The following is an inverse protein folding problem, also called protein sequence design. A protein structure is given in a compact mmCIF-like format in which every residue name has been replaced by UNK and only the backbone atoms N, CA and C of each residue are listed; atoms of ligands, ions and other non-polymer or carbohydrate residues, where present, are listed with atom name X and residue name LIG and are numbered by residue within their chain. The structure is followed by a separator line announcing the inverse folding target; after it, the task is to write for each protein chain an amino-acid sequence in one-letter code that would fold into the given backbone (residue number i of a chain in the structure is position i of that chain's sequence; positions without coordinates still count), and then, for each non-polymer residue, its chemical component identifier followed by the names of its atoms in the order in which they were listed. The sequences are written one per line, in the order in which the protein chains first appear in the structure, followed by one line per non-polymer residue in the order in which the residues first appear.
data_IF_244830172560
#
_entry.id   IF_244830172560
#
_cell.length_a   1.000
_cell.length_b   1.000
_cell.length_c   1.000
_cell.angle_alpha   90.00
_cell.angle_beta   90.00
_cell.angle_gamma   90.00
#
_symmetry.space_group_name_H-M   'P 1'
#
loop_
_entity.id
_entity.type
_entity.pdbx_description
1 polymer ?
#
# COMPACT_ATOMS: atom_id res chain seq x y z
N UNK A 1 -3.74 8.24 -19.92
CA UNK A 1 -3.56 7.64 -18.73
C UNK A 1 -4.94 7.80 -17.95
N UNK A 2 -5.85 7.03 -18.41
CA UNK A 2 -7.34 7.37 -17.46
C UNK A 2 -7.10 6.82 -15.31
N UNK A 3 -7.69 7.35 -15.02
CA UNK A 3 -7.68 7.68 -13.73
C UNK A 3 -7.86 6.25 -13.16
N UNK A 4 -8.09 5.12 -13.60
CA UNK A 4 -8.44 3.78 -13.19
C UNK A 4 -6.79 3.47 -13.60
N UNK A 5 -6.08 4.10 -14.12
CA UNK A 5 -5.10 3.20 -14.74
C UNK A 5 -3.87 4.14 -14.05
N UNK A 6 -4.07 4.81 -13.57
CA UNK A 6 -3.15 5.94 -12.84
C UNK A 6 -3.06 5.50 -11.17
N UNK A 7 -4.38 5.05 -10.73
CA UNK A 7 -4.51 4.54 -9.13
C UNK A 7 -3.89 3.28 -9.55
N UNK A 8 -3.81 2.28 -10.49
CA UNK A 8 -3.37 0.66 -10.65
C UNK A 8 -1.76 0.76 -10.48
N UNK A 9 -1.39 2.38 -11.03
CA UNK A 9 0.36 2.75 -10.95
C UNK A 9 0.46 2.80 -9.22
N UNK A 10 -0.11 3.69 -8.59
CA UNK A 10 0.00 3.92 -7.24
C UNK A 10 -0.30 2.77 -6.24
N UNK A 11 -1.19 1.85 -6.39
CA UNK A 11 -1.20 0.96 -5.92
C UNK A 11 0.11 -0.36 -6.07
N UNK A 12 0.52 -0.44 -7.38
CA UNK A 12 1.23 -1.18 -7.75
C UNK A 12 3.10 -0.70 -7.27
N UNK A 13 2.88 0.77 -7.25
CA UNK A 13 4.46 1.53 -6.66
C UNK A 13 4.11 0.73 -5.07
N UNK A 14 2.97 0.91 -4.44
CA UNK A 14 2.90 0.89 -3.10
C UNK A 14 3.22 -0.86 -2.70
N UNK A 15 2.78 -1.52 -3.78
CA UNK A 15 2.97 -3.27 -3.69
C UNK A 15 4.56 -3.20 -3.56
N UNK A 16 5.12 -2.64 -4.96
CA UNK A 16 6.09 -2.54 -4.98
C UNK A 16 7.51 -2.09 -4.32
N UNK A 17 7.30 -1.35 -3.06
CA UNK A 17 7.69 -0.64 -1.95
C UNK A 17 7.87 -2.15 -0.89
N UNK A 18 7.03 -2.64 -0.48
CA UNK A 18 6.68 -4.21 0.24
C UNK A 18 7.49 -5.21 -0.43
N UNK A 19 7.30 -5.32 -1.77
CA UNK A 19 7.96 -6.74 -2.20
C UNK A 19 9.62 -6.23 -2.66
N UNK A 20 10.19 -5.46 -2.32
CA UNK A 20 11.45 -4.86 -2.72
C UNK A 20 12.01 -4.53 -1.59
N UNK A 21 11.53 -3.78 -0.28
CA UNK A 21 12.12 -3.76 0.44
C UNK A 21 12.36 -1.94 0.13
N UNK A 22 11.79 -1.20 -0.61
CA UNK A 22 12.10 -0.09 -1.04
C UNK A 22 11.35 1.20 -0.22
N UNK A 23 12.00 1.88 0.87
CA UNK A 23 11.27 2.87 1.54
C UNK A 23 11.03 4.43 0.74
N UNK A 24 11.39 4.36 -0.35
CA UNK A 24 11.20 5.22 -1.03
C UNK A 24 10.14 5.33 -1.94
N UNK A 25 9.98 4.51 -2.34
CA UNK A 25 8.66 4.09 -2.97
C UNK A 25 7.77 4.03 -2.30
N UNK A 26 7.12 4.11 -0.82
CA UNK A 26 6.61 4.29 0.23
C UNK A 26 6.08 6.05 -0.39
N UNK A 27 7.00 6.97 -0.21
CA UNK A 27 7.17 8.34 -0.25
C UNK A 27 6.23 8.59 -1.58
N UNK A 28 6.76 8.01 -2.51
CA UNK A 28 6.28 7.97 -4.25
C UNK A 28 4.46 7.92 -3.91
N UNK A 29 4.58 6.70 -2.90
CA UNK A 29 2.68 5.92 -3.26
C UNK A 29 1.51 6.66 -2.31
N UNK A 30 2.44 7.20 -1.18
CA UNK A 30 1.77 7.70 -0.15
C UNK A 30 1.60 9.58 0.04
N UNK A 31 0.53 10.16 0.14
CA UNK A 31 0.66 11.33 0.72
C UNK A 31 1.60 11.49 1.94
N UNK A 32 2.35 12.51 2.04
CA UNK A 32 2.84 12.52 3.78
C UNK A 32 2.96 12.41 4.92
N UNK A 33 0.75 13.03 4.74
CA UNK A 33 0.07 12.91 5.74
C UNK A 33 -0.64 11.61 5.96
N UNK A 34 -0.10 10.53 5.10
CA UNK A 34 -1.52 9.70 5.10
C UNK A 34 -0.95 8.57 6.46
N UNK A 35 -1.61 8.13 6.97
CA UNK A 35 -1.57 6.65 8.06
C UNK A 35 -1.63 5.37 7.21
N UNK A 36 -0.88 4.69 8.28
CA UNK A 36 -1.79 2.81 7.87
C UNK A 36 -1.41 2.73 9.28
N UNK A 37 -2.55 1.96 9.00
CA UNK A 37 -3.33 1.65 10.77
C UNK A 37 -4.40 -0.02 10.14
N UNK A 38 -4.14 -0.76 11.73
CA UNK A 38 -4.52 -2.10 11.07
C UNK A 38 -4.41 -2.90 12.42
N UNK A 39 -4.64 -4.43 12.45
CA UNK A 39 -4.77 -5.05 13.20
C UNK A 39 -3.73 -6.26 13.22
N UNK A 40 -2.84 -6.06 14.23
CA UNK A 40 -1.81 -7.50 13.88
C UNK A 40 -2.40 -8.34 15.17
N UNK A 41 -2.87 -9.27 14.81
CA UNK A 41 -4.01 -10.49 15.51
C UNK A 41 -5.09 -9.08 16.30
N UNK A 42 -5.20 -8.75 17.99
CA UNK A 42 -5.64 -8.23 18.42
C UNK A 42 -5.04 -6.79 19.09
N UNK A 43 -3.98 -6.52 18.44
CA UNK A 43 -3.13 -5.57 18.59
C UNK A 43 -3.09 -4.58 17.73
N UNK A 44 -3.78 -2.81 17.79
CA UNK A 44 -3.79 -2.23 16.93
C UNK A 44 -2.43 -1.76 16.22
N UNK A 45 -2.14 -1.38 15.10
CA UNK A 45 -0.76 -0.84 14.77
C UNK A 45 -1.05 0.51 14.26
N UNK A 46 -0.26 1.67 14.17
CA UNK A 46 -0.52 2.66 13.42
C UNK A 46 0.89 3.50 13.21
N UNK A 47 1.17 3.62 12.58
CA UNK A 47 2.15 3.96 11.45
C UNK A 47 2.11 5.51 10.92
N UNK A 48 2.75 6.40 11.04
CA UNK A 48 3.23 7.53 9.62
C UNK A 48 3.62 7.21 8.61
N UNK A 49 3.45 7.50 7.24
CA UNK A 49 4.43 7.07 6.29
C UNK A 49 5.90 6.97 6.84
N UNK A 50 6.64 7.91 7.32
CA UNK A 50 8.00 7.79 7.50
C UNK A 50 8.41 6.40 8.13
N UNK A 51 7.35 6.22 8.96
CA UNK A 51 7.44 5.18 10.01
C UNK A 51 7.26 3.94 9.37
N UNK A 52 6.44 3.68 8.35
CA UNK A 52 5.96 2.78 7.14
C UNK A 52 7.50 2.23 6.49
N UNK A 53 7.87 3.49 5.40
CA UNK A 53 8.80 3.52 4.76
C UNK A 53 10.29 2.70 5.29
N UNK A 54 10.58 3.29 6.51
CA UNK A 54 11.50 2.53 7.42
C UNK A 54 11.31 1.30 7.83
N UNK A 55 10.10 0.65 8.36
CA UNK A 55 10.10 -0.53 8.71
C UNK A 55 9.95 -1.73 6.75
N UNK A 56 9.74 -0.79 6.13
CA UNK A 56 9.63 -1.62 5.02
C UNK A 56 10.53 -1.82 4.49
N UNK A 57 11.56 -0.38 4.11
CA UNK A 57 13.39 -0.45 3.88
C UNK A 57 14.13 -1.24 4.92
N UNK A 58 13.72 -1.48 6.44
CA UNK A 58 14.78 -2.60 6.79
C UNK A 58 14.51 -4.37 6.86
N UNK A 59 13.40 -4.72 5.86
CA UNK A 59 12.79 -5.57 5.83
C UNK A 59 13.94 -6.65 4.54
N UNK A 60 15.18 -7.16 5.16
CA UNK A 60 16.76 -7.78 4.68
C UNK A 60 16.67 -9.29 4.53
N UNK A 61 16.36 -9.98 3.70
CA UNK A 61 16.62 -9.84 2.21
C UNK A 61 14.93 -9.60 2.34
N UNK A 62 15.10 -8.60 0.64
CA UNK A 62 13.67 -8.36 0.16
C UNK A 62 12.47 -9.85 -0.08
N UNK A 63 11.61 -9.88 -0.30
CA UNK A 63 10.69 -11.02 -0.55
C UNK A 63 11.30 -11.04 -1.96
N UNK A 64 11.59 -10.36 -2.78
CA UNK A 64 12.12 -10.92 -4.05
C UNK A 64 13.19 -11.33 -3.99
N UNK A 65 14.30 -10.90 -3.24
CA UNK A 65 15.20 -11.45 -3.09
C UNK A 65 15.14 -13.17 -2.50
N UNK A 66 13.95 -13.19 -1.43
CA UNK A 66 13.95 -14.51 -1.38
C UNK A 66 13.46 -15.73 -1.90
N UNK A 67 12.75 -14.90 -3.43
CA UNK A 67 12.38 -15.43 -4.55
C UNK A 67 10.93 -15.81 -4.26
N UNK A 68 10.22 -15.31 -3.70
CA UNK A 68 8.68 -15.34 -3.17
C UNK A 68 7.58 -15.00 -3.97
N UNK A 69 6.37 -15.82 -4.12
CA UNK A 69 5.68 -14.79 -5.82
C UNK A 69 4.93 -13.93 -5.31
N UNK A 70 5.01 -12.70 -6.35
CA UNK A 70 4.24 -11.43 -5.99
C UNK A 70 2.48 -12.41 -5.76
N UNK A 71 1.68 -11.29 -4.97
CA UNK A 71 0.21 -11.49 -4.63
C UNK A 71 -0.40 -9.76 -4.31
N UNK A 72 -0.66 -9.55 -5.63
CA UNK A 72 -1.44 -8.06 -5.21
C UNK A 72 -2.66 -8.25 -6.03
N UNK A 73 -3.90 -8.10 -6.25
CA UNK A 73 -5.31 -8.20 -6.65
C UNK A 73 -6.04 -7.09 -6.11
N UNK A 74 -6.81 -6.98 -7.18
CA UNK A 74 -7.72 -5.56 -6.75
C UNK A 74 -9.16 -6.09 -6.58
N UNK A 75 -9.78 -6.01 -5.46
CA UNK A 75 -11.19 -6.61 -5.10
C UNK A 75 -12.17 -5.58 -5.84
N UNK A 76 -12.08 -4.22 -5.15
CA UNK A 76 -13.30 -3.35 -5.49
C UNK A 76 -11.80 -2.17 -5.93
N UNK A 77 -12.68 -1.02 -6.51
CA UNK A 77 -12.48 -0.05 -6.48
C UNK A 77 -13.64 0.78 -7.16
N UNK A 78 -13.67 2.36 -5.88
CA UNK A 78 -14.91 3.58 -7.06
C UNK A 78 -14.39 5.13 -6.72
N UNK A 79 -14.16 5.64 -7.62
CA UNK A 79 -13.67 6.86 -8.16
C UNK A 79 -15.03 7.40 -7.81
N UNK A 80 -14.79 8.68 -7.02
CA UNK A 80 -15.27 9.74 -7.26
C UNK A 80 -15.04 11.38 -6.90
N UNK A 81 -14.51 11.53 -8.38
CA UNK A 81 -13.79 13.18 -8.64
C UNK A 81 -12.25 13.04 -8.27
N UNK A 82 -11.91 13.79 -7.81
CA UNK A 82 -10.33 13.75 -7.26
C UNK A 82 -10.41 13.22 -5.74
N UNK A 83 -11.37 12.08 -5.93
CA UNK A 83 -11.26 11.13 -4.10
C UNK A 83 -11.79 9.39 -4.91
N UNK A 84 -11.03 8.78 -4.28
CA UNK A 84 -11.28 7.02 -4.64
C UNK A 84 -11.13 6.34 -3.14
N UNK A 85 -11.76 5.28 -3.54
CA UNK A 85 -11.32 4.06 -2.29
C UNK A 85 -10.70 2.57 -3.54
N UNK A 86 -9.75 2.05 -3.12
CA UNK A 86 -9.75 0.61 -3.71
C UNK A 86 -9.43 -0.37 -2.61
N UNK A 87 -10.21 -1.80 -2.80
CA UNK A 87 -9.99 -2.51 -1.94
C UNK A 87 -8.75 -3.91 -2.30
N UNK A 88 -7.70 -4.10 -1.97
CA UNK A 88 -6.65 -4.83 -2.85
C UNK A 88 -6.70 -6.10 -1.70
N UNK A 89 -5.80 -7.40 -2.30
CA UNK A 89 -5.11 -8.53 -1.29
C UNK A 89 -4.17 -8.60 -1.64
N UNK A 90 -2.75 -8.37 -0.90
CA UNK A 90 -1.59 -8.50 -1.02
C UNK A 90 -1.04 -9.12 -0.59
N UNK A 91 -0.10 -9.81 -0.66
CA UNK A 91 0.84 -10.56 0.13
C UNK A 91 2.51 -9.67 0.99
N UNK A 92 2.50 -10.23 2.45
CA UNK A 92 3.82 -9.41 2.53
C UNK A 92 3.83 -9.81 3.68
N UNK A 93 5.10 -10.21 4.14
CA UNK A 93 5.81 -10.88 5.49
C UNK A 93 5.67 -12.22 5.52
N UNK A 94 4.79 -12.67 4.77
CA UNK A 94 3.97 -14.34 4.73
C UNK A 94 3.23 -14.49 5.23
N UNK A 95 2.17 -13.66 4.75
CA UNK A 95 0.77 -13.06 5.33
C UNK A 95 -0.03 -12.44 4.39
N UNK A 96 -1.36 -12.63 4.19
CA UNK A 96 -2.16 -12.47 3.01
C UNK A 96 -3.55 -10.98 3.76
N UNK A 97 -3.06 -9.84 3.11
CA UNK A 97 -3.43 -9.17 3.78
C UNK A 97 -4.73 -8.35 3.07
N UNK A 98 -5.26 -7.85 3.47
CA UNK A 98 -6.78 -7.11 2.77
C UNK A 98 -6.63 -6.06 2.90
N UNK A 99 -6.44 -4.97 2.05
CA UNK A 99 -6.08 -3.25 2.55
C UNK A 99 -7.44 -2.37 1.76
N UNK A 100 -7.66 -1.95 2.38
CA UNK A 100 -8.80 -0.53 2.51
C UNK A 100 -7.70 0.81 2.06
N UNK A 101 -8.14 1.29 0.83
CA UNK A 101 -7.04 2.46 0.35
C UNK A 101 -7.68 3.35 0.51
N UNK A 102 -7.83 4.86 0.84
CA UNK A 102 -8.29 5.94 0.24
C UNK A 102 -7.27 7.05 -0.26
N UNK A 103 -7.77 7.26 -1.66
CA UNK A 103 -6.91 8.14 -2.63
C UNK A 103 -7.42 9.31 -2.88
N UNK A 104 -6.24 10.30 -3.16
CA UNK A 104 -6.65 11.63 -3.52
C UNK A 104 -5.96 11.80 -5.05
N UNK A 105 -6.34 12.74 -5.84
CA UNK A 105 -5.67 13.15 -7.32
C UNK A 105 -5.26 14.79 -6.33
N UNK A 106 -4.29 14.94 -6.83
CA UNK A 106 -3.39 16.00 -5.96
C UNK A 106 -2.36 16.55 -7.18
N UNK A 107 -2.57 18.15 -7.51
CA UNK A 107 -2.25 18.26 -8.83
C UNK A 107 -1.80 17.53 -10.03
N UNK A 108 -2.81 16.42 -10.32
CA UNK A 108 -2.64 15.71 -11.63
C UNK A 108 -2.21 14.23 -11.34
N UNK A 109 -1.88 13.52 -9.89
CA UNK A 109 -0.98 12.87 -9.31
C UNK A 109 -2.00 12.20 -8.47
N UNK A 110 -2.33 10.53 -8.38
CA UNK A 110 -3.24 9.91 -7.70
C UNK A 110 -2.38 9.42 -6.33
N UNK A 111 -1.97 9.55 -5.28
CA UNK A 111 -1.58 9.10 -3.76
C UNK A 111 -2.62 8.46 -3.15
N UNK A 112 -2.17 7.62 -2.10
CA UNK A 112 -3.16 6.76 -0.98
C UNK A 112 -3.02 7.95 0.06
N UNK A 113 -3.79 8.21 0.41
CA UNK A 113 -4.02 9.34 1.60
C UNK A 113 -4.17 8.02 2.57
N UNK A 114 -4.78 7.18 3.00
CA UNK A 114 -4.82 6.42 3.89
C UNK A 114 -4.71 5.13 3.63
N UNK A 115 -4.17 4.14 5.01
CA UNK A 115 -4.44 2.69 4.66
C UNK A 115 -5.10 2.55 5.65
N UNK A 116 -6.06 0.93 5.93
CA UNK A 116 -6.15 -0.08 6.81
C UNK A 116 -5.69 -1.29 6.24
N UNK A 117 -5.74 -2.17 7.19
CA UNK A 117 -5.11 -3.48 6.72
C UNK A 117 -6.00 -4.33 7.72
N UNK A 118 -5.83 -5.47 7.33
CA UNK A 118 -6.44 -6.81 7.97
C UNK A 118 -5.66 -7.94 7.45
N UNK A 119 -5.06 -8.48 8.39
CA UNK A 119 -4.71 -9.99 8.00
C UNK A 119 -5.88 -11.56 8.02
N UNK A 120 -5.72 -11.61 6.63
CA UNK A 120 -6.93 -12.50 6.02
C UNK A 120 -6.13 -13.79 6.50
N UNK A 121 -4.84 -14.28 6.18
CA UNK A 121 -4.24 -15.47 6.49
C UNK A 121 -2.66 -15.21 6.76
#
# INVERSE_FOLDING_TARGET
MTDEQAIAKTIQTYFDSMFLSDGDKVHQAFHPNAKITGYMGTSLLEQNVDEFAGFVGDQSPSAKDKGESPLLETLYEDISGNTAVAKVRDGYLGMVFVDTLSLLKLAGQWVIYNKLFYVER
#
